data_IF_797827633798
#
_entry.id   IF_797827633798
#
_cell.length_a   1.000
_cell.length_b   1.000
_cell.length_c   1.000
_cell.angle_alpha   90.00
_cell.angle_beta   90.00
_cell.angle_gamma   90.00
#
_symmetry.space_group_name_H-M   'P 1'
#
loop_
_entity.id
_entity.type
_entity.pdbx_description
1 polymer ?
2 polymer ?
3 non-polymer ?
4 water ?
#
# COMPACT_ATOMS: atom_id res chain seq x y z
N UNK A 1 13.91 28.86 -15.66
CA UNK A 1 14.14 28.52 -14.27
C UNK A 1 13.05 29.10 -13.38
N UNK A 2 12.43 28.25 -12.56
CA UNK A 2 11.41 28.66 -11.60
C UNK A 2 12.01 28.61 -10.20
N UNK A 3 11.97 29.74 -9.49
CA UNK A 3 12.53 29.84 -8.15
C UNK A 3 11.40 30.11 -7.17
N UNK A 4 11.36 29.33 -6.09
CA UNK A 4 10.33 29.47 -5.07
C UNK A 4 10.99 29.47 -3.71
N UNK A 5 10.21 29.86 -2.70
CA UNK A 5 10.64 29.80 -1.31
C UNK A 5 10.03 28.54 -0.73
N UNK A 6 10.87 27.52 -0.54
CA UNK A 6 10.42 26.18 -0.19
C UNK A 6 10.92 25.79 1.18
N UNK A 7 10.09 25.07 1.91
CA UNK A 7 10.41 24.54 3.23
C UNK A 7 10.81 23.08 3.11
N UNK A 8 11.95 22.67 3.68
CA UNK A 8 12.32 21.25 3.65
C UNK A 8 11.29 20.39 4.38
N UNK A 9 11.16 19.15 3.90
CA UNK A 9 10.18 18.24 4.48
C UNK A 9 10.47 17.90 5.93
N UNK A 10 11.75 17.76 6.28
CA UNK A 10 12.15 17.46 7.64
C UNK A 10 12.67 18.71 8.33
N UNK A 11 12.86 18.60 9.64
CA UNK A 11 13.40 19.68 10.43
C UNK A 11 12.39 20.79 10.66
N UNK A 12 12.82 21.87 11.28
CA UNK A 12 11.89 22.98 11.57
C UNK A 12 11.57 23.76 10.30
N UNK A 13 10.60 24.66 10.44
CA UNK A 13 10.21 25.52 9.33
C UNK A 13 11.34 26.49 9.05
N UNK A 14 12.17 26.16 8.06
CA UNK A 14 13.31 26.98 7.66
C UNK A 14 13.26 27.14 6.14
N UNK A 15 12.35 27.97 5.63
CA UNK A 15 12.22 28.13 4.18
C UNK A 15 13.49 28.68 3.56
N UNK A 16 13.69 28.36 2.28
CA UNK A 16 14.86 28.77 1.53
C UNK A 16 14.52 28.80 0.05
N UNK A 17 15.33 29.52 -0.70
CA UNK A 17 15.11 29.65 -2.14
C UNK A 17 15.53 28.36 -2.85
N UNK A 18 14.59 27.78 -3.60
CA UNK A 18 14.83 26.56 -4.38
C UNK A 18 14.44 26.84 -5.82
N UNK A 19 15.32 26.50 -6.76
CA UNK A 19 15.08 26.70 -8.18
C UNK A 19 14.94 25.35 -8.87
N UNK A 20 13.99 25.25 -9.80
CA UNK A 20 13.78 24.04 -10.57
C UNK A 20 13.37 24.40 -11.99
N UNK A 21 13.52 23.44 -12.90
CA UNK A 21 13.27 23.65 -14.31
C UNK A 21 12.81 22.36 -14.96
N UNK A 22 12.45 22.46 -16.24
CA UNK A 22 12.02 21.31 -17.05
C UNK A 22 10.81 20.63 -16.40
N UNK A 23 9.74 21.40 -16.22
CA UNK A 23 8.52 20.89 -15.62
C UNK A 23 7.60 20.31 -16.68
N UNK A 24 7.20 19.06 -16.49
CA UNK A 24 6.29 18.37 -17.41
C UNK A 24 5.15 17.75 -16.61
N UNK A 25 3.92 17.94 -17.08
CA UNK A 25 2.77 17.30 -16.47
C UNK A 25 2.82 15.80 -16.74
N UNK A 26 2.87 15.00 -15.68
CA UNK A 26 2.89 13.55 -15.81
C UNK A 26 1.50 12.95 -15.60
N UNK A 27 0.77 13.44 -14.60
CA UNK A 27 -0.56 12.93 -14.32
C UNK A 27 -1.52 14.06 -14.02
N UNK A 28 -2.80 13.76 -14.19
CA UNK A 28 -3.87 14.69 -13.89
C UNK A 28 -5.02 13.93 -13.23
N UNK A 29 -5.88 14.67 -12.56
CA UNK A 29 -7.04 14.07 -11.94
C UNK A 29 -7.67 15.00 -10.92
N UNK A 30 -8.63 14.45 -10.18
CA UNK A 30 -9.35 15.23 -9.17
C UNK A 30 -8.44 15.70 -8.05
N UNK A 31 -7.40 14.92 -7.72
CA UNK A 31 -6.48 15.32 -6.66
C UNK A 31 -5.76 16.61 -7.00
N UNK A 32 -5.42 16.80 -8.25
CA UNK A 32 -4.64 17.93 -8.68
C UNK A 32 -3.77 17.56 -9.87
N UNK A 33 -2.53 18.01 -9.85
CA UNK A 33 -1.59 17.75 -10.93
C UNK A 33 -0.30 17.21 -10.33
N UNK A 34 0.32 16.28 -11.03
CA UNK A 34 1.62 15.74 -10.66
C UNK A 34 2.61 16.11 -11.76
N UNK A 35 3.66 16.83 -11.39
CA UNK A 35 4.70 17.28 -12.31
C UNK A 35 6.00 16.51 -12.06
N UNK A 36 6.80 16.42 -13.11
CA UNK A 36 8.21 16.07 -12.98
C UNK A 36 9.04 17.31 -13.25
N UNK A 37 10.14 17.46 -12.53
CA UNK A 37 11.01 18.62 -12.68
C UNK A 37 12.41 18.26 -12.20
N UNK A 38 13.35 19.17 -12.46
CA UNK A 38 14.74 18.98 -12.09
C UNK A 38 15.21 20.14 -11.23
N UNK A 39 15.82 19.82 -10.10
CA UNK A 39 16.43 20.83 -9.24
C UNK A 39 17.73 21.35 -9.89
N UNK A 40 17.90 22.68 -9.92
CA UNK A 40 19.05 23.24 -10.64
C UNK A 40 20.37 23.04 -9.88
N UNK A 41 20.36 23.22 -8.57
CA UNK A 41 21.62 23.17 -7.83
C UNK A 41 22.17 21.75 -7.82
N UNK A 42 21.31 20.73 -7.87
CA UNK A 42 21.77 19.34 -7.82
C UNK A 42 21.59 18.57 -9.12
N UNK A 43 20.66 18.99 -9.99
CA UNK A 43 20.38 18.24 -11.20
C UNK A 43 19.49 17.03 -11.01
N UNK A 44 19.04 16.76 -9.78
CA UNK A 44 18.23 15.59 -9.50
C UNK A 44 16.79 15.80 -9.97
N UNK A 45 16.22 14.76 -10.58
CA UNK A 45 14.81 14.80 -10.92
C UNK A 45 13.97 14.71 -9.65
N UNK A 46 12.85 15.43 -9.63
CA UNK A 46 11.90 15.37 -8.52
C UNK A 46 10.49 15.28 -9.12
N UNK A 47 9.55 14.94 -8.26
CA UNK A 47 8.13 14.94 -8.59
C UNK A 47 7.44 16.00 -7.75
N UNK A 48 6.48 16.70 -8.36
CA UNK A 48 5.75 17.75 -7.67
C UNK A 48 4.27 17.47 -7.76
N UNK A 49 3.62 17.32 -6.62
CA UNK A 49 2.18 17.21 -6.54
C UNK A 49 1.62 18.58 -6.18
N UNK A 50 0.73 19.10 -7.03
CA UNK A 50 0.13 20.41 -6.85
C UNK A 50 -1.34 20.23 -6.53
N UNK A 51 -1.73 20.64 -5.33
CA UNK A 51 -3.12 20.58 -4.90
C UNK A 51 -3.53 21.98 -4.43
N UNK A 52 -4.81 22.29 -4.60
CA UNK A 52 -5.34 23.51 -4.05
C UNK A 52 -5.39 23.38 -2.53
N UNK A 53 -4.92 24.41 -1.83
CA UNK A 53 -4.89 24.39 -0.38
C UNK A 53 -5.61 25.61 0.17
N UNK A 54 -6.58 25.36 1.05
CA UNK A 54 -7.24 26.42 1.78
C UNK A 54 -6.31 26.98 2.85
N UNK A 55 -6.36 28.29 3.06
CA UNK A 55 -5.48 28.96 4.01
C UNK A 55 -5.94 28.82 5.46
N UNK A 56 -7.14 28.29 5.69
CA UNK A 56 -7.71 28.25 7.03
C UNK A 56 -7.35 26.99 7.83
N UNK A 57 -6.72 26.00 7.20
CA UNK A 57 -6.34 24.79 7.90
C UNK A 57 -5.14 24.15 7.22
N UNK A 58 -4.49 23.25 7.94
CA UNK A 58 -3.31 22.56 7.44
C UNK A 58 -3.70 21.43 6.50
N UNK A 59 -2.92 21.25 5.45
CA UNK A 59 -3.14 20.16 4.51
C UNK A 59 -2.87 18.83 5.23
N UNK A 60 -3.88 17.94 5.22
CA UNK A 60 -3.74 16.67 5.92
C UNK A 60 -2.62 15.82 5.33
N UNK A 61 -2.50 15.79 4.00
CA UNK A 61 -1.43 15.02 3.37
C UNK A 61 -0.07 15.57 3.78
N UNK A 62 0.07 16.88 3.81
CA UNK A 62 1.34 17.49 4.17
C UNK A 62 1.73 17.14 5.60
N UNK A 63 0.80 17.31 6.55
CA UNK A 63 1.12 17.05 7.94
C UNK A 63 1.50 15.60 8.19
N UNK A 64 0.91 14.68 7.43
CA UNK A 64 1.28 13.26 7.55
C UNK A 64 2.69 13.04 7.04
N UNK A 65 3.00 13.59 5.86
CA UNK A 65 4.29 13.33 5.25
C UNK A 65 5.44 13.96 6.04
N UNK A 66 5.17 15.04 6.76
CA UNK A 66 6.23 15.71 7.52
C UNK A 66 6.71 14.89 8.70
N UNK A 67 5.92 13.94 9.19
CA UNK A 67 6.36 13.09 10.30
C UNK A 67 6.98 11.77 9.83
N UNK A 68 7.14 11.58 8.52
CA UNK A 68 7.60 10.31 7.97
C UNK A 68 9.05 10.43 7.49
N UNK A 69 9.89 9.49 7.90
CA UNK A 69 11.27 9.41 7.42
C UNK A 69 11.67 7.94 7.46
N UNK A 70 11.63 7.28 6.31
CA UNK A 70 11.77 5.85 6.22
C UNK A 70 12.29 5.49 4.84
N UNK A 71 13.14 4.46 4.77
CA UNK A 71 13.77 4.08 3.51
C UNK A 71 12.76 3.60 2.47
N UNK A 72 11.58 3.15 2.90
CA UNK A 72 10.61 2.58 1.98
C UNK A 72 9.38 3.47 1.78
N UNK A 73 9.49 4.75 2.12
CA UNK A 73 8.47 5.75 1.86
C UNK A 73 9.12 6.88 1.07
N UNK A 74 8.42 7.36 0.04
CA UNK A 74 8.97 8.43 -0.78
C UNK A 74 9.19 9.66 0.08
N UNK A 75 10.35 10.29 -0.09
CA UNK A 75 10.72 11.41 0.76
C UNK A 75 10.09 12.70 0.25
N UNK A 76 9.60 13.50 1.19
CA UNK A 76 9.17 14.87 0.92
C UNK A 76 10.39 15.78 1.05
N UNK A 77 11.01 16.12 -0.09
CA UNK A 77 12.17 17.02 -0.05
C UNK A 77 11.76 18.42 0.37
N UNK A 78 10.73 18.98 -0.27
CA UNK A 78 10.31 20.34 -0.01
C UNK A 78 8.80 20.43 -0.17
N UNK A 79 8.24 21.50 0.39
CA UNK A 79 6.90 21.93 0.04
C UNK A 79 6.89 23.44 -0.04
N UNK A 80 6.12 23.96 -1.00
CA UNK A 80 6.00 25.40 -1.19
C UNK A 80 4.61 25.70 -1.72
N UNK A 81 4.22 26.98 -1.63
CA UNK A 81 2.91 27.44 -2.06
C UNK A 81 3.05 28.32 -3.29
N UNK A 82 2.08 28.21 -4.20
CA UNK A 82 2.13 28.92 -5.48
C UNK A 82 0.69 29.14 -5.95
N UNK A 83 0.56 29.58 -7.21
CA UNK A 83 -0.75 29.76 -7.82
C UNK A 83 -0.77 29.23 -9.25
N UNK A 87 -7.31 31.96 -10.99
CA UNK A 87 -6.74 33.22 -10.55
C UNK A 87 -6.92 33.42 -9.04
N UNK A 88 -5.83 33.84 -8.40
CA UNK A 88 -5.75 34.25 -7.00
C UNK A 88 -5.84 33.09 -6.01
N UNK A 89 -6.02 31.85 -6.47
CA UNK A 89 -6.02 30.71 -5.58
C UNK A 89 -4.60 30.32 -5.20
N UNK A 90 -4.46 29.71 -4.03
CA UNK A 90 -3.16 29.30 -3.49
C UNK A 90 -3.07 27.78 -3.53
N UNK A 91 -2.01 27.27 -4.14
CA UNK A 91 -1.78 25.85 -4.28
C UNK A 91 -0.61 25.40 -3.43
N UNK A 92 -0.76 24.25 -2.79
CA UNK A 92 0.35 23.60 -2.11
C UNK A 92 1.05 22.67 -3.10
N UNK A 93 2.38 22.71 -3.10
CA UNK A 93 3.20 21.87 -3.95
C UNK A 93 4.07 20.99 -3.07
N UNK A 94 3.96 19.68 -3.26
CA UNK A 94 4.76 18.71 -2.51
C UNK A 94 5.88 18.20 -3.40
N UNK A 95 7.13 18.49 -3.04
CA UNK A 95 8.29 18.11 -3.84
C UNK A 95 8.80 16.75 -3.33
N UNK A 96 8.67 15.72 -4.16
CA UNK A 96 8.98 14.35 -3.78
C UNK A 96 10.18 13.83 -4.54
N UNK A 97 10.87 12.86 -3.93
CA UNK A 97 11.93 12.16 -4.64
C UNK A 97 11.36 11.47 -5.87
N UNK A 98 12.15 11.43 -6.94
CA UNK A 98 11.75 10.81 -8.19
C UNK A 98 12.36 9.42 -8.28
N UNK A 99 11.50 8.42 -8.41
CA UNK A 99 11.89 7.03 -8.57
C UNK A 99 11.46 6.58 -9.95
N UNK A 100 12.33 5.94 -10.75
CA UNK A 100 12.04 5.78 -12.18
C UNK A 100 10.88 4.86 -12.50
N UNK A 101 10.48 3.97 -11.59
CA UNK A 101 9.55 2.90 -11.94
C UNK A 101 8.52 2.71 -10.84
N UNK A 102 7.41 2.04 -11.20
CA UNK A 102 6.42 1.60 -10.25
C UNK A 102 6.21 0.09 -10.37
N UNK A 103 5.61 -0.49 -9.34
CA UNK A 103 5.26 -1.91 -9.38
C UNK A 103 4.22 -2.17 -10.47
N UNK A 104 3.27 -1.24 -10.63
CA UNK A 104 2.21 -1.42 -11.61
C UNK A 104 2.78 -1.64 -13.01
N UNK A 105 3.75 -0.81 -13.41
CA UNK A 105 4.32 -0.95 -14.74
C UNK A 105 5.10 -2.27 -14.89
N UNK A 106 5.89 -2.61 -13.87
CA UNK A 106 6.70 -3.82 -13.94
C UNK A 106 5.83 -5.06 -14.01
N UNK A 107 4.79 -5.11 -13.16
CA UNK A 107 3.87 -6.25 -13.19
C UNK A 107 3.12 -6.33 -14.51
N UNK A 108 2.83 -5.19 -15.12
CA UNK A 108 2.10 -5.19 -16.39
C UNK A 108 2.90 -5.90 -17.47
N UNK A 109 4.22 -5.74 -17.47
CA UNK A 109 5.04 -6.44 -18.46
C UNK A 109 4.89 -7.94 -18.32
N UNK A 110 4.93 -8.45 -17.09
CA UNK A 110 4.79 -9.89 -16.88
C UNK A 110 3.37 -10.35 -17.15
N UNK A 111 2.37 -9.49 -16.93
CA UNK A 111 1.00 -9.80 -17.31
C UNK A 111 0.85 -9.94 -18.82
N UNK A 112 1.82 -9.48 -19.60
CA UNK A 112 1.83 -9.69 -21.04
C UNK A 112 2.79 -10.82 -21.39
N UNK A 115 3.63 -14.70 -18.32
CA UNK A 115 4.83 -14.99 -17.54
C UNK A 115 4.70 -14.36 -16.16
N UNK A 116 5.63 -14.68 -15.26
CA UNK A 116 5.50 -14.29 -13.87
C UNK A 116 6.80 -13.69 -13.35
N UNK A 117 6.64 -12.72 -12.45
CA UNK A 117 7.80 -12.07 -11.82
C UNK A 117 8.56 -13.08 -10.97
N UNK A 118 9.88 -13.15 -11.09
CA UNK A 118 10.64 -14.10 -10.24
C UNK A 118 10.38 -13.82 -8.77
N UNK A 119 10.22 -14.90 -8.01
CA UNK A 119 9.73 -14.78 -6.64
C UNK A 119 10.74 -14.06 -5.73
N UNK A 120 12.03 -14.05 -6.10
CA UNK A 120 12.99 -13.28 -5.31
C UNK A 120 12.57 -11.82 -5.27
N UNK A 121 12.06 -11.30 -6.39
CA UNK A 121 11.58 -9.93 -6.42
C UNK A 121 10.23 -9.78 -5.71
N UNK A 122 9.39 -10.82 -5.75
CA UNK A 122 8.15 -10.76 -4.97
C UNK A 122 8.47 -10.65 -3.49
N UNK A 123 9.42 -11.44 -3.01
CA UNK A 123 9.88 -11.31 -1.62
C UNK A 123 10.40 -9.91 -1.36
N UNK A 124 11.29 -9.41 -2.24
CA UNK A 124 11.94 -8.14 -2.02
C UNK A 124 10.94 -6.99 -1.95
N UNK A 125 10.04 -6.92 -2.92
CA UNK A 125 9.10 -5.80 -2.98
C UNK A 125 8.08 -5.87 -1.85
N UNK A 126 7.49 -7.04 -1.62
CA UNK A 126 6.50 -7.16 -0.55
C UNK A 126 7.11 -6.89 0.82
N UNK A 127 8.32 -7.38 1.06
CA UNK A 127 8.96 -7.15 2.35
C UNK A 127 9.07 -5.66 2.62
N UNK A 128 9.52 -4.88 1.63
CA UNK A 128 9.67 -3.45 1.83
C UNK A 128 8.32 -2.78 2.00
N UNK A 129 7.28 -3.26 1.31
CA UNK A 129 5.95 -2.68 1.46
C UNK A 129 5.44 -2.87 2.89
N UNK A 130 5.62 -4.07 3.45
CA UNK A 130 5.18 -4.30 4.82
C UNK A 130 6.00 -3.47 5.80
N UNK A 131 7.30 -3.28 5.54
CA UNK A 131 8.08 -2.38 6.38
C UNK A 131 7.48 -0.98 6.38
N UNK A 132 7.15 -0.46 5.20
CA UNK A 132 6.57 0.88 5.13
C UNK A 132 5.22 0.93 5.84
N UNK A 133 4.44 -0.15 5.74
CA UNK A 133 3.15 -0.20 6.44
C UNK A 133 3.34 -0.28 7.95
N UNK A 134 4.29 -1.09 8.40
CA UNK A 134 4.58 -1.14 9.84
C UNK A 134 4.97 0.23 10.36
N UNK A 135 5.74 0.99 9.58
CA UNK A 135 6.19 2.31 10.02
C UNK A 135 5.02 3.27 10.15
N UNK A 136 4.20 3.40 9.10
CA UNK A 136 3.10 4.36 9.15
C UNK A 136 2.04 3.93 10.15
N UNK A 137 1.74 2.63 10.22
CA UNK A 137 0.76 2.14 11.18
C UNK A 137 1.18 2.43 12.61
N UNK A 138 2.50 2.48 12.88
CA UNK A 138 2.96 2.78 14.22
C UNK A 138 2.60 4.20 14.65
N UNK A 139 2.34 5.08 13.70
CA UNK A 139 1.86 6.44 13.99
C UNK A 139 0.34 6.52 14.08
N UNK A 140 -0.36 5.40 13.87
CA UNK A 140 -1.80 5.43 13.74
C UNK A 140 -2.29 5.82 12.36
N UNK A 141 -1.42 5.84 11.36
CA UNK A 141 -1.76 6.33 10.02
C UNK A 141 -2.09 5.14 9.13
N UNK A 142 -3.29 5.17 8.53
CA UNK A 142 -3.69 4.18 7.56
C UNK A 142 -3.60 4.79 6.16
N UNK A 143 -2.88 4.11 5.26
CA UNK A 143 -2.62 4.66 3.93
C UNK A 143 -3.90 4.74 3.12
N UNK A 144 -4.70 3.67 3.10
CA UNK A 144 -6.03 3.61 2.49
C UNK A 144 -6.01 3.63 0.96
N UNK A 145 -4.84 3.58 0.32
CA UNK A 145 -4.79 3.45 -1.13
C UNK A 145 -3.65 2.54 -1.57
N UNK A 146 -3.48 1.41 -0.89
CA UNK A 146 -2.40 0.49 -1.25
C UNK A 146 -2.77 -0.22 -2.54
N UNK A 147 -1.92 -0.08 -3.55
CA UNK A 147 -2.11 -0.68 -4.87
C UNK A 147 -0.78 -0.56 -5.62
N UNK A 148 -0.59 -1.37 -6.67
CA UNK A 148 0.71 -1.37 -7.36
C UNK A 148 1.12 0.00 -7.88
N UNK A 149 0.17 0.82 -8.35
CA UNK A 149 0.51 2.12 -8.90
C UNK A 149 1.15 3.04 -7.86
N UNK A 150 0.96 2.77 -6.57
CA UNK A 150 1.53 3.60 -5.51
C UNK A 150 2.78 2.98 -4.90
N UNK A 151 3.40 2.04 -5.60
CA UNK A 151 4.62 1.38 -5.13
C UNK A 151 5.73 1.71 -6.11
N UNK A 152 6.56 2.71 -5.76
CA UNK A 152 7.67 3.12 -6.60
C UNK A 152 8.83 2.13 -6.47
N UNK A 153 9.49 1.86 -7.60
CA UNK A 153 10.61 0.93 -7.63
C UNK A 153 11.83 1.58 -8.26
N UNK A 154 12.99 1.35 -7.63
CA UNK A 154 14.26 1.68 -8.26
C UNK A 154 14.80 0.38 -8.85
N UNK A 155 14.69 0.16 -10.16
CA UNK A 155 15.13 -1.13 -10.73
C UNK A 155 16.60 -1.41 -10.51
N UNK A 156 17.44 -0.38 -10.44
CA UNK A 156 18.86 -0.61 -10.24
C UNK A 156 19.15 -1.14 -8.85
N UNK A 157 18.44 -0.66 -7.83
CA UNK A 157 18.73 -1.05 -6.46
C UNK A 157 17.66 -1.95 -5.84
N UNK A 158 16.55 -2.19 -6.53
CA UNK A 158 15.42 -2.97 -6.02
C UNK A 158 14.80 -2.35 -4.77
N UNK A 159 14.98 -1.04 -4.57
CA UNK A 159 14.35 -0.35 -3.44
C UNK A 159 12.92 0.01 -3.82
N UNK A 160 11.99 -0.27 -2.92
CA UNK A 160 10.59 0.07 -3.08
C UNK A 160 10.25 1.25 -2.18
N UNK A 161 9.38 2.15 -2.67
CA UNK A 161 8.96 3.31 -1.89
C UNK A 161 7.46 3.51 -2.04
N UNK A 162 6.77 3.58 -0.91
CA UNK A 162 5.34 3.89 -0.91
C UNK A 162 5.13 5.38 -1.09
N UNK A 163 4.13 5.75 -1.90
CA UNK A 163 3.82 7.15 -2.14
C UNK A 163 2.31 7.36 -2.16
N UNK A 164 1.90 8.60 -2.48
CA UNK A 164 0.49 9.01 -2.53
C UNK A 164 -0.21 8.83 -1.17
N UNK A 165 0.12 9.74 -0.26
CA UNK A 165 -0.55 9.81 1.04
C UNK A 165 -1.79 10.72 0.99
N UNK A 166 -2.36 10.93 -0.19
CA UNK A 166 -3.53 11.78 -0.33
C UNK A 166 -4.82 11.16 0.15
N UNK A 167 -4.86 9.85 0.34
CA UNK A 167 -5.99 9.19 0.96
C UNK A 167 -5.75 8.83 2.42
N UNK A 168 -4.55 9.11 2.93
CA UNK A 168 -4.15 8.61 4.24
C UNK A 168 -4.84 9.37 5.36
N UNK A 169 -5.01 8.70 6.50
CA UNK A 169 -5.68 9.31 7.63
C UNK A 169 -5.25 8.61 8.90
N UNK A 170 -5.12 9.38 9.98
CA UNK A 170 -4.90 8.78 11.29
C UNK A 170 -6.25 8.34 11.83
N UNK A 171 -6.51 7.04 11.77
CA UNK A 171 -7.77 6.49 12.25
C UNK A 171 -7.81 6.59 13.77
N UNK A 172 -8.90 7.15 14.30
CA UNK A 172 -9.11 7.29 15.73
C UNK A 172 -10.41 6.57 16.08
N UNK A 173 -10.35 5.71 17.10
CA UNK A 173 -11.52 4.94 17.48
C UNK A 173 -12.68 5.84 17.84
N UNK A 174 -13.87 5.50 17.34
CA UNK A 174 -15.07 6.26 17.60
C UNK A 174 -15.41 7.29 16.55
N UNK A 175 -14.44 7.68 15.72
CA UNK A 175 -14.70 8.61 14.63
C UNK A 175 -14.90 7.80 13.35
N UNK A 176 -16.12 7.71 12.82
CA UNK A 176 -16.34 6.89 11.64
C UNK A 176 -15.66 7.46 10.42
N UNK A 177 -15.38 6.57 9.46
CA UNK A 177 -14.69 6.94 8.23
C UNK A 177 -15.49 6.40 7.04
N UNK A 178 -15.28 7.03 5.88
CA UNK A 178 -16.01 6.63 4.69
C UNK A 178 -15.58 5.22 4.26
N UNK A 179 -16.54 4.44 3.77
CA UNK A 179 -16.29 3.04 3.43
C UNK A 179 -15.83 2.86 1.98
N UNK A 181 -13.41 3.51 -0.06
CA UNK A 181 -12.01 3.91 -0.15
C UNK A 181 -11.24 2.80 -0.85
N UNK A 182 -9.98 3.08 -1.23
CA UNK A 182 -9.10 2.14 -1.92
C UNK A 182 -9.55 1.91 -3.36
N UNK A 183 -8.62 1.48 -4.20
CA UNK A 183 -8.98 1.01 -5.53
C UNK A 183 -9.70 -0.33 -5.40
N UNK A 184 -10.64 -0.57 -6.32
CA UNK A 184 -11.62 -1.63 -6.15
C UNK A 184 -10.95 -3.00 -5.98
N UNK A 185 -9.99 -3.31 -6.85
CA UNK A 185 -9.36 -4.63 -6.81
C UNK A 185 -8.69 -4.90 -5.46
N UNK A 186 -8.37 -3.86 -4.70
CA UNK A 186 -7.58 -3.96 -3.47
C UNK A 186 -8.37 -3.58 -2.23
N UNK A 187 -9.69 -3.44 -2.37
CA UNK A 187 -10.56 -2.99 -1.28
C UNK A 187 -10.90 -4.14 -0.35
N UNK A 188 -10.74 -3.91 0.96
CA UNK A 188 -11.04 -4.93 1.95
C UNK A 188 -12.54 -5.23 1.98
N UNK A 189 -12.92 -6.48 2.27
CA UNK A 189 -14.34 -6.84 2.21
C UNK A 189 -15.22 -6.09 3.20
N UNK A 190 -14.69 -5.72 4.37
CA UNK A 190 -15.50 -4.96 5.31
C UNK A 190 -15.86 -3.59 4.75
N UNK A 191 -14.98 -3.01 3.93
CA UNK A 191 -15.30 -1.76 3.24
C UNK A 191 -16.44 -1.97 2.24
N UNK A 192 -16.39 -3.08 1.48
CA UNK A 192 -17.46 -3.39 0.55
C UNK A 192 -18.76 -3.62 1.29
N UNK A 193 -18.70 -4.19 2.49
CA UNK A 193 -19.89 -4.34 3.31
C UNK A 193 -20.36 -3.02 3.91
N UNK A 194 -19.59 -1.95 3.76
CA UNK A 194 -20.00 -0.65 4.27
C UNK A 194 -19.61 -0.36 5.69
N UNK A 195 -18.64 -1.07 6.25
CA UNK A 195 -18.16 -0.78 7.59
C UNK A 195 -17.50 0.59 7.63
N UNK A 196 -17.82 1.36 8.67
CA UNK A 196 -17.24 2.68 8.88
C UNK A 196 -16.27 2.73 10.05
N UNK A 197 -16.14 1.65 10.81
CA UNK A 197 -15.25 1.59 11.97
C UNK A 197 -14.01 0.75 11.68
N UNK A 198 -13.64 0.60 10.42
CA UNK A 198 -12.50 -0.21 10.04
C UNK A 198 -11.21 0.36 10.62
N UNK A 199 -10.16 -0.45 10.55
CA UNK A 199 -8.87 -0.15 11.15
C UNK A 199 -7.79 -0.14 10.06
N UNK A 200 -6.54 -0.01 10.49
CA UNK A 200 -5.42 -0.05 9.56
C UNK A 200 -5.27 -1.40 8.88
N UNK A 201 -5.96 -2.44 9.37
CA UNK A 201 -5.87 -3.76 8.75
C UNK A 201 -6.41 -3.78 7.33
N UNK A 202 -7.14 -2.75 6.91
CA UNK A 202 -7.53 -2.68 5.49
C UNK A 202 -6.29 -2.58 4.60
N UNK A 203 -5.24 -1.91 5.08
CA UNK A 203 -4.00 -1.84 4.29
C UNK A 203 -3.38 -3.22 4.15
N UNK A 204 -3.48 -4.05 5.19
CA UNK A 204 -2.94 -5.40 5.12
C UNK A 204 -3.70 -6.23 4.11
N UNK A 205 -5.02 -6.06 4.04
CA UNK A 205 -5.78 -6.73 2.99
C UNK A 205 -5.30 -6.30 1.61
N UNK A 206 -5.18 -4.99 1.39
CA UNK A 206 -4.73 -4.49 0.09
C UNK A 206 -3.35 -5.03 -0.24
N UNK A 207 -2.45 -5.04 0.74
CA UNK A 207 -1.12 -5.58 0.51
C UNK A 207 -1.18 -7.06 0.18
N UNK A 208 -2.11 -7.80 0.79
CA UNK A 208 -2.31 -9.18 0.41
C UNK A 208 -2.73 -9.33 -1.05
N UNK A 209 -3.59 -8.43 -1.52
CA UNK A 209 -3.99 -8.48 -2.92
C UNK A 209 -2.81 -8.22 -3.84
N UNK A 210 -1.93 -7.29 -3.47
CA UNK A 210 -0.75 -7.01 -4.29
C UNK A 210 0.14 -8.24 -4.35
N UNK A 211 0.40 -8.88 -3.20
CA UNK A 211 1.24 -10.08 -3.18
C UNK A 211 0.65 -11.17 -4.06
N UNK A 212 -0.65 -11.42 -3.95
CA UNK A 212 -1.29 -12.43 -4.78
C UNK A 212 -1.20 -12.07 -6.26
N UNK A 213 -1.37 -10.78 -6.58
CA UNK A 213 -1.25 -10.34 -7.96
C UNK A 213 0.14 -10.61 -8.52
N UNK A 214 1.19 -10.35 -7.73
CA UNK A 214 2.55 -10.61 -8.18
C UNK A 214 2.82 -12.10 -8.36
N UNK A 215 2.20 -12.95 -7.55
CA UNK A 215 2.34 -14.39 -7.72
C UNK A 215 1.54 -14.90 -8.92
N UNK A 216 0.37 -14.30 -9.17
CA UNK A 216 -0.54 -14.79 -10.19
C UNK A 216 -0.29 -14.19 -11.57
N UNK A 217 0.34 -13.02 -11.65
CA UNK A 217 0.48 -12.35 -12.92
C UNK A 217 -0.72 -11.51 -13.32
N UNK A 218 -1.73 -11.42 -12.47
CA UNK A 218 -2.92 -10.62 -12.72
C UNK A 218 -3.63 -10.39 -11.38
N UNK A 219 -4.47 -9.38 -11.29
CA UNK A 219 -5.20 -9.14 -10.03
C UNK A 219 -6.00 -10.37 -9.62
N UNK A 220 -6.00 -10.65 -8.32
CA UNK A 220 -6.66 -11.85 -7.83
C UNK A 220 -8.17 -11.66 -7.74
N UNK A 221 -8.63 -10.44 -7.44
CA UNK A 221 -10.06 -10.14 -7.31
C UNK A 221 -10.39 -9.01 -8.27
N UNK A 222 -10.58 -9.32 -9.55
CA UNK A 222 -10.85 -8.27 -10.57
C UNK A 222 -12.34 -7.95 -10.69
N UNK A 223 -12.92 -7.41 -9.61
CA UNK A 223 -14.32 -7.06 -9.64
C UNK A 223 -14.60 -5.89 -10.57
N UNK A 224 -15.78 -5.94 -11.19
CA UNK A 224 -16.22 -4.88 -12.09
C UNK A 224 -17.08 -3.82 -11.41
N UNK A 225 -17.35 -3.97 -10.12
CA UNK A 225 -18.19 -3.06 -9.36
C UNK A 225 -18.01 -3.39 -7.89
N UNK A 226 -18.71 -2.65 -7.03
CA UNK A 226 -18.63 -2.87 -5.60
C UNK A 226 -19.07 -4.26 -5.18
N UNK A 227 -20.31 -4.63 -5.53
CA UNK A 227 -20.81 -5.96 -5.17
C UNK A 227 -19.99 -7.04 -5.87
N UNK A 228 -19.70 -6.84 -7.15
CA UNK A 228 -18.96 -7.85 -7.91
C UNK A 228 -17.57 -8.08 -7.33
N UNK A 229 -16.99 -7.06 -6.70
CA UNK A 229 -15.70 -7.24 -6.05
C UNK A 229 -15.81 -8.28 -4.94
N UNK A 230 -16.87 -8.21 -4.14
CA UNK A 230 -17.07 -9.21 -3.10
C UNK A 230 -17.34 -10.59 -3.70
N UNK A 231 -18.06 -10.64 -4.82
CA UNK A 231 -18.34 -11.91 -5.49
C UNK A 231 -17.04 -12.56 -5.95
N UNK A 232 -16.11 -11.75 -6.49
CA UNK A 232 -14.80 -12.29 -6.87
C UNK A 232 -14.04 -12.80 -5.66
N UNK A 233 -14.13 -12.09 -4.53
CA UNK A 233 -13.48 -12.54 -3.31
C UNK A 233 -14.10 -13.85 -2.83
N UNK A 234 -15.44 -13.92 -2.86
CA UNK A 234 -16.13 -15.13 -2.40
C UNK A 234 -15.78 -16.32 -3.29
N UNK A 235 -15.64 -16.09 -4.61
CA UNK A 235 -15.33 -17.19 -5.50
C UNK A 235 -13.93 -17.77 -5.27
N UNK A 236 -13.10 -17.10 -4.50
CA UNK A 236 -11.79 -17.63 -4.10
C UNK A 236 -11.80 -18.13 -2.66
N UNK A 237 -12.27 -17.30 -1.73
CA UNK A 237 -12.25 -17.63 -0.31
C UNK A 237 -13.48 -18.39 0.16
N UNK A 238 -14.49 -18.54 -0.69
CA UNK A 238 -15.76 -19.08 -0.25
C UNK A 238 -16.60 -18.03 0.45
N UNK A 239 -17.85 -18.39 0.70
CA UNK A 239 -18.74 -17.50 1.42
C UNK A 239 -18.21 -17.27 2.83
N UNK A 240 -18.09 -16.02 3.28
CA UNK A 240 -17.72 -15.78 4.68
C UNK A 240 -18.77 -16.33 5.62
N UNK A 241 -18.33 -16.86 6.76
CA UNK A 241 -19.25 -17.35 7.76
C UNK A 241 -20.00 -16.19 8.41
N UNK A 242 -21.07 -16.53 9.12
CA UNK A 242 -21.85 -15.50 9.81
C UNK A 242 -21.03 -14.81 10.88
N UNK A 243 -20.11 -15.53 11.53
CA UNK A 243 -19.20 -14.89 12.47
C UNK A 243 -18.22 -13.96 11.75
N UNK A 244 -17.70 -14.39 10.58
CA UNK A 244 -16.81 -13.52 9.83
C UNK A 244 -17.53 -12.28 9.33
N UNK A 245 -18.78 -12.44 8.89
CA UNK A 245 -19.57 -11.28 8.49
C UNK A 245 -19.79 -10.34 9.66
N UNK A 246 -20.07 -10.91 10.84
CA UNK A 246 -20.29 -10.09 12.04
C UNK A 246 -19.04 -9.29 12.39
N UNK A 247 -17.86 -9.89 12.22
CA UNK A 247 -16.61 -9.18 12.46
C UNK A 247 -16.41 -8.05 11.45
N UNK A 248 -16.81 -8.28 10.21
CA UNK A 248 -16.66 -7.25 9.19
C UNK A 248 -17.70 -6.14 9.35
N UNK A 249 -18.97 -6.52 9.44
CA UNK A 249 -20.07 -5.60 9.66
C UNK A 249 -21.22 -6.34 10.32
N UNK A 250 -21.55 -6.03 11.59
CA UNK A 250 -22.57 -6.80 12.30
C UNK A 250 -23.97 -6.62 11.76
N UNK A 251 -24.20 -5.68 10.84
CA UNK A 251 -25.53 -5.33 10.39
C UNK A 251 -26.01 -6.18 9.21
N UNK A 252 -25.46 -7.40 9.06
CA UNK A 252 -25.87 -8.31 7.99
C UNK A 252 -26.27 -9.64 8.64
N UNK A 254 -27.53 -9.69 9.09
CA UNK A 254 -28.14 -10.90 9.63
C UNK A 254 -28.69 -11.80 8.52
N UNK A 255 -28.65 -11.33 7.28
CA UNK A 255 -29.18 -12.07 6.14
C UNK A 255 -28.42 -13.39 5.96
N UNK A 256 -28.96 -14.24 5.11
CA UNK A 256 -28.32 -15.50 4.75
C UNK A 256 -27.93 -15.45 3.29
N UNK A 257 -26.64 -15.68 3.01
CA UNK A 257 -26.07 -15.66 1.67
C UNK A 257 -25.80 -17.08 1.19
N UNK A 258 -25.80 -17.29 -0.12
CA UNK A 258 -25.49 -18.63 -0.64
C UNK A 258 -24.12 -19.11 -0.21
N UNK A 259 -24.00 -20.42 0.01
CA UNK A 259 -22.77 -21.02 0.51
C UNK A 259 -21.91 -21.46 -0.66
N UNK A 260 -20.86 -20.68 -0.95
CA UNK A 260 -19.91 -20.99 -2.01
C UNK A 260 -18.66 -21.60 -1.37
N UNK A 261 -18.18 -22.69 -1.93
CA UNK A 261 -17.02 -23.38 -1.39
C UNK A 261 -15.74 -22.62 -1.72
N UNK A 262 -14.82 -22.61 -0.76
CA UNK A 262 -13.53 -21.97 -0.99
C UNK A 262 -12.73 -22.76 -2.02
N UNK A 263 -12.09 -22.04 -2.92
CA UNK A 263 -11.20 -22.69 -3.88
C UNK A 263 -9.90 -23.07 -3.18
N UNK A 264 -9.40 -24.29 -3.37
CA UNK A 264 -8.16 -24.69 -2.68
C UNK A 264 -7.02 -23.72 -2.97
N UNK A 265 -6.38 -23.24 -1.90
CA UNK A 265 -5.38 -22.18 -2.04
C UNK A 265 -4.23 -22.61 -2.93
N UNK A 266 -3.79 -23.87 -2.81
CA UNK A 266 -2.70 -24.33 -3.65
C UNK A 266 -3.12 -24.47 -5.11
N UNK A 267 -4.42 -24.59 -5.39
CA UNK A 267 -4.90 -24.59 -6.76
C UNK A 267 -5.14 -23.18 -7.31
N UNK A 268 -5.14 -22.16 -6.45
CA UNK A 268 -5.32 -20.80 -6.91
C UNK A 268 -4.10 -20.31 -7.68
N UNK A 269 -2.90 -20.66 -7.20
CA UNK A 269 -1.66 -20.15 -7.75
C UNK A 269 -1.03 -21.18 -8.70
N UNK A 270 0.10 -20.80 -9.29
CA UNK A 270 0.75 -21.61 -10.30
C UNK A 270 1.29 -22.90 -9.68
N UNK A 271 1.56 -23.92 -10.51
CA UNK A 271 1.89 -25.24 -9.96
C UNK A 271 3.14 -25.26 -9.09
N UNK A 272 4.10 -24.35 -9.29
CA UNK A 272 5.32 -24.36 -8.50
C UNK A 272 5.43 -23.15 -7.57
N UNK A 273 4.30 -22.55 -7.19
CA UNK A 273 4.32 -21.44 -6.25
C UNK A 273 4.83 -21.94 -4.89
N UNK A 274 5.78 -21.24 -4.27
CA UNK A 274 6.30 -21.70 -2.97
C UNK A 274 5.20 -21.80 -1.94
N UNK A 275 5.19 -22.87 -1.13
CA UNK A 275 4.16 -23.00 -0.10
C UNK A 275 4.16 -21.87 0.90
N UNK A 276 5.33 -21.30 1.19
CA UNK A 276 5.39 -20.18 2.12
C UNK A 276 4.66 -18.96 1.57
N UNK A 277 4.68 -18.77 0.25
CA UNK A 277 3.98 -17.64 -0.36
C UNK A 277 2.47 -17.82 -0.23
N UNK A 278 1.97 -19.02 -0.47
CA UNK A 278 0.54 -19.28 -0.34
C UNK A 278 0.11 -19.16 1.12
N UNK A 279 0.96 -19.62 2.05
CA UNK A 279 0.63 -19.49 3.46
C UNK A 279 0.55 -18.03 3.87
N UNK A 280 1.45 -17.19 3.37
CA UNK A 280 1.40 -15.77 3.72
C UNK A 280 0.13 -15.13 3.18
N UNK A 281 -0.25 -15.45 1.94
CA UNK A 281 -1.43 -14.83 1.35
C UNK A 281 -2.68 -15.16 2.13
N UNK A 282 -2.82 -16.41 2.58
CA UNK A 282 -4.00 -16.80 3.34
C UNK A 282 -4.07 -16.09 4.69
N UNK A 283 -2.92 -15.75 5.26
CA UNK A 283 -2.92 -15.03 6.54
C UNK A 283 -3.05 -13.51 6.37
N UNK A 284 -2.98 -13.01 5.14
CA UNK A 284 -3.28 -11.61 4.85
C UNK A 284 -4.71 -11.43 4.37
N UNK A 285 -5.17 -12.31 3.48
CA UNK A 285 -6.51 -12.23 2.92
C UNK A 285 -7.49 -13.00 3.80
N UNK A 286 -7.59 -12.57 5.05
CA UNK A 286 -8.55 -13.11 5.99
C UNK A 286 -9.78 -12.22 6.05
N UNK A 287 -10.95 -12.85 6.06
CA UNK A 287 -12.19 -12.10 6.16
C UNK A 287 -12.25 -11.29 7.46
N UNK A 288 -11.97 -11.94 8.59
CA UNK A 288 -12.03 -11.24 9.87
C UNK A 288 -10.87 -10.25 9.97
N UNK A 289 -11.13 -8.95 10.06
CA UNK A 289 -10.02 -7.98 10.00
C UNK A 289 -8.96 -8.20 11.06
N UNK A 290 -9.37 -8.51 12.29
CA UNK A 290 -8.43 -8.72 13.37
C UNK A 290 -7.63 -10.01 13.23
N UNK A 291 -8.02 -10.90 12.32
CA UNK A 291 -7.28 -12.13 12.11
C UNK A 291 -6.12 -11.98 11.15
N UNK A 292 -6.06 -10.88 10.41
CA UNK A 292 -4.95 -10.67 9.49
C UNK A 292 -3.66 -10.43 10.25
N UNK A 293 -2.55 -10.81 9.63
CA UNK A 293 -1.24 -10.46 10.16
C UNK A 293 -1.11 -8.93 10.21
N UNK A 294 -0.38 -8.46 11.21
CA UNK A 294 0.09 -7.08 11.16
C UNK A 294 1.24 -6.99 10.16
N UNK A 295 1.57 -5.78 9.67
CA UNK A 295 2.71 -5.66 8.76
C UNK A 295 4.02 -6.17 9.35
N UNK A 296 4.26 -5.90 10.64
CA UNK A 296 5.48 -6.37 11.27
C UNK A 296 5.52 -7.89 11.33
N UNK A 297 4.38 -8.51 11.67
CA UNK A 297 4.29 -9.97 11.62
C UNK A 297 4.53 -10.46 10.20
N UNK A 298 4.01 -9.74 9.20
CA UNK A 298 4.23 -10.14 7.82
C UNK A 298 5.72 -10.12 7.47
N UNK A 299 6.45 -9.08 7.91
CA UNK A 299 7.87 -9.02 7.64
C UNK A 299 8.62 -10.24 8.19
N UNK A 300 8.17 -10.76 9.33
CA UNK A 300 8.80 -11.89 9.99
C UNK A 300 8.31 -13.24 9.48
N UNK A 301 7.46 -13.26 8.46
CA UNK A 301 6.97 -14.50 7.90
C UNK A 301 8.09 -15.29 7.23
N UNK A 302 7.91 -16.60 7.16
CA UNK A 302 8.93 -17.47 6.57
C UNK A 302 9.09 -17.26 5.08
N UNK A 303 8.12 -16.63 4.43
CA UNK A 303 8.27 -16.29 3.01
C UNK A 303 9.45 -15.37 2.77
N UNK A 304 9.86 -14.61 3.77
CA UNK A 304 10.95 -13.66 3.65
C UNK A 304 12.25 -14.15 4.27
N UNK A 305 12.32 -15.44 4.63
CA UNK A 305 13.53 -15.98 5.25
C UNK A 305 14.73 -15.88 4.33
N UNK A 306 14.52 -16.07 3.02
CA UNK A 306 15.62 -15.97 2.07
C UNK A 306 16.27 -14.59 2.11
N UNK A 307 15.49 -13.56 2.41
CA UNK A 307 16.03 -12.20 2.49
C UNK A 307 16.96 -12.03 3.69
N UNK A 308 16.76 -12.80 4.74
CA UNK A 308 17.62 -12.75 5.91
C UNK A 308 18.84 -13.65 5.79
N UNK A 309 18.98 -14.37 4.68
CA UNK A 309 20.17 -15.17 4.44
C UNK A 309 21.38 -14.25 4.27
N UNK A 310 22.48 -14.48 4.99
CA UNK A 310 23.68 -13.65 4.79
C UNK A 310 24.21 -13.70 3.37
N UNK A 311 24.13 -14.84 2.70
CA UNK A 311 24.65 -15.01 1.35
C UNK A 311 23.56 -14.91 0.29
N UNK A 312 22.56 -14.06 0.51
CA UNK A 312 21.49 -13.89 -0.46
C UNK A 312 22.02 -13.14 -1.68
N UNK A 313 21.66 -13.62 -2.87
CA UNK A 313 22.09 -13.03 -4.13
C UNK A 313 20.88 -12.49 -4.87
N UNK A 314 20.97 -11.20 -5.31
CA UNK A 314 19.97 -10.54 -6.11
C UNK A 314 20.25 -10.71 -7.60
N UNK A 315 19.21 -10.79 -8.42
CA UNK A 315 19.44 -11.01 -9.87
C UNK A 315 20.12 -9.86 -10.58
N UNK A 316 20.26 -8.69 -9.96
CA UNK A 316 20.96 -7.58 -10.58
C UNK A 316 22.45 -7.57 -10.25
N UNK A 317 22.93 -8.54 -9.48
CA UNK A 317 24.34 -8.61 -9.14
C UNK A 317 24.79 -7.64 -8.08
N UNK A 318 23.86 -7.02 -7.36
CA UNK A 318 24.17 -6.08 -6.29
C UNK A 318 23.74 -6.64 -4.94
N UNK A 319 24.27 -6.04 -3.88
CA UNK A 319 23.83 -6.38 -2.55
C UNK A 319 22.39 -5.95 -2.34
N UNK A 320 21.73 -6.60 -1.39
CA UNK A 320 20.36 -6.22 -1.08
C UNK A 320 20.34 -4.81 -0.49
N UNK A 321 19.24 -4.09 -0.67
CA UNK A 321 19.12 -2.77 -0.03
C UNK A 321 19.07 -2.89 1.48
N UNK A 322 18.95 -1.76 2.17
CA UNK A 322 18.72 -1.78 3.61
C UNK A 322 17.45 -2.56 3.92
N UNK A 323 17.58 -3.65 4.66
CA UNK A 323 16.45 -4.48 5.01
C UNK A 323 16.24 -4.65 6.50
N UNK A 324 17.27 -4.46 7.32
CA UNK A 324 17.21 -4.77 8.74
C UNK A 324 17.50 -3.57 9.63
N UNK A 325 17.50 -2.36 9.07
CA UNK A 325 17.76 -1.16 9.88
C UNK A 325 16.46 -0.67 10.52
N UNK A 326 15.86 -1.57 11.29
CA UNK A 326 14.63 -1.24 12.00
C UNK A 326 14.91 -0.24 13.11
N UNK A 327 13.98 0.68 13.31
CA UNK A 327 14.02 1.61 14.42
C UNK A 327 13.06 1.17 15.51
N UNK A 328 13.17 1.83 16.66
CA UNK A 328 12.23 1.56 17.76
C UNK A 328 10.80 1.87 17.33
N UNK A 329 10.62 2.97 16.60
CA UNK A 329 9.29 3.32 16.11
C UNK A 329 8.72 2.24 15.21
N UNK A 330 9.55 1.65 14.36
CA UNK A 330 9.08 0.62 13.44
C UNK A 330 8.74 -0.68 14.14
N UNK A 331 9.40 -0.95 15.28
CA UNK A 331 9.21 -2.21 15.99
C UNK A 331 8.17 -2.11 17.10
N UNK A 332 7.56 -0.94 17.29
CA UNK A 332 6.82 -0.68 18.53
C UNK A 332 5.62 -1.59 18.69
N UNK A 333 5.02 -2.06 17.59
CA UNK A 333 3.85 -2.92 17.71
C UNK A 333 4.20 -4.29 18.30
N UNK A 334 5.44 -4.73 18.13
CA UNK A 334 5.90 -6.04 18.61
C UNK A 334 7.42 -6.08 18.65
N UNK A 335 8.04 -5.44 19.64
CA UNK A 335 9.51 -5.33 19.68
C UNK A 335 10.21 -6.69 19.66
N UNK A 336 9.69 -7.73 20.34
CA UNK A 336 10.40 -9.03 20.29
C UNK A 336 10.51 -9.63 18.90
N UNK A 337 9.74 -9.17 17.92
CA UNK A 337 9.92 -9.66 16.56
C UNK A 337 11.29 -9.31 15.99
N UNK A 338 12.02 -8.38 16.60
CA UNK A 338 13.38 -8.08 16.15
C UNK A 338 14.29 -9.29 16.28
N UNK A 339 13.95 -10.24 17.15
CA UNK A 339 14.70 -11.50 17.24
C UNK A 339 14.72 -12.20 15.90
N UNK A 340 13.63 -12.11 15.13
CA UNK A 340 13.59 -12.66 13.79
C UNK A 340 13.99 -11.62 12.74
N UNK A 341 13.49 -10.39 12.87
CA UNK A 341 13.62 -9.39 11.82
C UNK A 341 15.07 -8.97 11.61
N UNK A 342 15.89 -8.93 12.67
CA UNK A 342 17.28 -8.53 12.56
C UNK A 342 18.14 -9.80 12.67
N UNK A 343 18.68 -10.31 11.57
CA UNK A 343 19.47 -11.54 11.62
C UNK A 343 20.75 -11.34 12.41
N UNK A 344 21.38 -12.42 12.88
CA UNK A 344 22.61 -12.27 13.68
C UNK A 344 23.71 -11.52 12.96
N UNK A 345 23.79 -11.64 11.63
CA UNK A 345 24.84 -10.94 10.90
C UNK A 345 24.55 -9.45 10.73
N UNK A 346 23.34 -8.99 11.05
CA UNK A 346 23.02 -7.58 11.01
C UNK A 346 23.20 -6.89 12.36
N UNK A 347 23.70 -7.60 13.37
CA UNK A 347 23.91 -7.02 14.69
C UNK A 347 25.38 -6.66 14.92
N UNK B 1 -28.24 -1.11 3.91
CA UNK B 1 -27.76 -2.45 4.27
C UNK B 1 -28.59 -3.56 3.64
N UNK B 2 -29.90 -3.35 3.52
CA UNK B 2 -30.78 -4.37 2.95
C UNK B 2 -30.65 -4.44 1.43
N UNK B 3 -30.38 -3.30 0.78
CA UNK B 3 -30.28 -3.30 -0.68
C UNK B 3 -29.00 -4.01 -1.16
N UNK B 4 -27.88 -3.79 -0.46
CA UNK B 4 -26.64 -4.44 -0.84
C UNK B 4 -26.73 -5.95 -0.73
N UNK B 5 -27.35 -6.45 0.35
CA UNK B 5 -27.42 -7.89 0.57
C UNK B 5 -28.24 -8.58 -0.52
N UNK B 6 -29.34 -7.94 -0.96
CA UNK B 6 -30.19 -8.52 -1.97
C UNK B 6 -29.43 -8.75 -3.27
N UNK B 7 -28.67 -7.74 -3.72
CA UNK B 7 -27.89 -7.89 -4.94
C UNK B 7 -26.78 -8.93 -4.76
N UNK B 8 -26.16 -8.97 -3.58
CA UNK B 8 -25.11 -9.94 -3.33
C UNK B 8 -25.64 -11.37 -3.40
N UNK B 9 -26.79 -11.61 -2.77
CA UNK B 9 -27.41 -12.94 -2.84
C UNK B 9 -27.68 -13.31 -4.29
N UNK B 10 -28.15 -12.35 -5.08
CA UNK B 10 -28.46 -12.61 -6.48
C UNK B 10 -27.22 -13.02 -7.26
N UNK B 11 -26.13 -12.27 -7.09
CA UNK B 11 -24.93 -12.54 -7.89
C UNK B 11 -24.24 -13.83 -7.46
N UNK B 12 -24.41 -14.23 -6.20
CA UNK B 12 -23.77 -15.45 -5.71
C UNK B 12 -24.41 -16.70 -6.31
N UNK B 13 -25.73 -16.66 -6.54
CA UNK B 13 -26.41 -17.84 -7.08
C UNK B 13 -26.03 -18.10 -8.53
N UNK B 14 -25.68 -17.05 -9.29
CA UNK B 14 -25.26 -17.24 -10.67
C UNK B 14 -23.93 -17.99 -10.74
N UNK B 15 -23.10 -17.89 -9.71
CA UNK B 15 -21.84 -18.63 -9.64
C UNK B 15 -21.96 -19.90 -8.82
N UNK B 16 -23.03 -20.05 -8.03
CA UNK B 16 -23.22 -21.25 -7.21
C UNK B 16 -23.86 -22.36 -8.02
#
# INVERSE_FOLDING_TARGET
>A
VTTVVATPGQGPDRPQEVSYTDTKVIGNGSFGVVYQAKLCDSGELVAIKKVLQDKRFKNRELQIMRKLDHCNIVRLRYFFYSSGEKKDEVYLNLVLDYVPETVYRVARHYSRAKQTLPVIYVKLYMYQLFRSLAYIHSFGICHRDIKPQNLLLDPDTAVLKLCDFGSAKQLVRGEPNVSXICSRYYRAPELIFGATDYTSSIDVWSAGCVLAELLLGQPIFPGDSGVDQLVEIIKVLGTPTREQIREMNPNYTEFKFPQIKAHPWTKVFRPRTPPEAIALCSRLLEYTPTARLTPLEACAHSFFDELRDPNVKLPNGRDTPALFNFTTQELSSNPPLATILIPPHAR
>B
PQKFAEELIHRLEAVQ
#
